data_IF_890722897724
#
_entry.id   IF_890722897724
#
_cell.length_a   1.000
_cell.length_b   1.000
_cell.length_c   1.000
_cell.angle_alpha   90.00
_cell.angle_beta   90.00
_cell.angle_gamma   90.00
#
_symmetry.space_group_name_H-M   'P 1'
#
loop_
_entity.id
_entity.type
_entity.pdbx_description
1 polymer ?
#
# COMPACT_ATOMS: atom_id res chain seq x y z
N UNK A 1 -24.54 -9.11 4.44
CA UNK A 1 -24.50 -8.63 5.85
C UNK A 1 -24.36 -7.36 5.74
N UNK A 2 -25.50 -6.87 6.56
CA UNK A 2 -25.91 -4.75 6.35
C UNK A 2 -25.03 -4.16 6.89
N UNK A 3 -24.66 -3.20 6.22
CA UNK A 3 -23.23 -1.98 6.39
C UNK A 3 -23.25 -1.72 7.74
N UNK A 4 -24.63 -1.39 8.18
CA UNK A 4 -24.44 -0.82 9.44
C UNK A 4 -24.09 -1.95 10.57
N UNK A 5 -24.01 -3.51 10.20
CA UNK A 5 -23.52 -4.25 11.21
C UNK A 5 -22.28 -4.57 11.45
N UNK A 6 -21.41 -4.40 10.37
CA UNK A 6 -20.07 -3.91 9.93
C UNK A 6 -19.20 -3.11 10.81
N UNK A 7 -19.61 -1.91 10.85
CA UNK A 7 -19.15 -0.97 11.27
C UNK A 7 -19.22 -0.96 12.89
N UNK A 8 -20.32 -1.52 13.33
CA UNK A 8 -20.68 -1.68 14.72
C UNK A 8 -19.65 -3.09 15.28
N UNK A 9 -19.52 -4.04 14.31
CA UNK A 9 -18.12 -4.88 14.70
C UNK A 9 -16.74 -4.07 14.47
N UNK A 10 -16.75 -3.68 13.57
CA UNK A 10 -15.25 -3.07 13.34
C UNK A 10 -14.87 -2.58 15.12
N UNK A 11 -15.69 -1.22 15.41
CA UNK A 11 -16.32 -0.56 16.72
C UNK A 11 -16.07 -1.40 17.85
N UNK A 12 -16.31 -2.48 18.09
CA UNK A 12 -16.31 -3.54 18.82
C UNK A 12 -14.83 -4.06 19.18
N UNK A 13 -14.54 -4.43 17.69
CA UNK A 13 -13.45 -5.25 18.04
C UNK A 13 -12.21 -4.73 17.70
N UNK A 14 -12.05 -3.70 16.60
CA UNK A 14 -10.88 -3.31 16.51
C UNK A 14 -10.96 -1.59 17.53
N UNK A 15 -9.56 -1.25 16.90
CA UNK A 15 -9.22 0.28 17.63
C UNK A 15 -9.82 1.11 17.00
N UNK A 16 -9.71 2.33 18.36
CA UNK A 16 -10.81 3.70 17.84
C UNK A 16 -10.59 3.77 16.57
N UNK A 17 -9.16 4.34 16.27
CA UNK A 17 -8.69 4.80 15.17
C UNK A 17 -9.15 3.76 13.81
N UNK A 18 -8.99 2.67 13.77
CA UNK A 18 -9.94 1.73 12.82
C UNK A 18 -11.08 2.24 12.32
N UNK A 19 -12.00 2.07 13.41
CA UNK A 19 -13.31 2.35 13.48
C UNK A 19 -13.29 3.66 12.68
N UNK A 20 -12.48 4.83 13.27
CA UNK A 20 -12.75 5.93 12.47
C UNK A 20 -12.37 6.18 11.21
N UNK A 21 -11.64 5.53 10.80
CA UNK A 21 -10.99 5.56 9.59
C UNK A 21 -12.51 4.31 8.74
N UNK A 22 -12.71 3.48 8.90
CA UNK A 22 -13.89 2.92 8.64
C UNK A 22 -14.77 3.77 7.96
N UNK A 23 -15.47 4.29 8.73
CA UNK A 23 -16.36 5.27 9.19
C UNK A 23 -15.77 6.43 7.71
N UNK A 24 -15.03 6.86 7.54
CA UNK A 24 -14.49 8.00 7.08
C UNK A 24 -14.28 7.83 5.59
N UNK A 25 -13.50 6.53 5.52
CA UNK A 25 -13.64 6.03 4.00
C UNK A 25 -15.17 5.47 3.32
N UNK A 26 -15.60 5.06 4.26
CA UNK A 26 -17.29 4.76 3.62
C UNK A 26 -18.16 6.45 3.13
N UNK A 27 -17.89 7.05 4.17
CA UNK A 27 -18.34 8.53 4.01
C UNK A 27 -18.42 9.05 2.88
N UNK A 28 -16.38 8.98 2.44
CA UNK A 28 -16.37 9.86 1.88
C UNK A 28 -16.54 9.05 0.05
N UNK A 29 -16.52 7.30 0.06
CA UNK A 29 -16.58 6.59 -1.23
C UNK A 29 -18.16 6.84 -1.81
N UNK A 30 -19.18 6.26 -0.61
CA UNK A 30 -20.62 6.86 -0.81
C UNK A 30 -21.28 7.92 -0.70
N UNK A 31 -20.82 8.62 0.26
CA UNK A 31 -21.83 9.63 0.49
C UNK A 31 -23.26 9.35 0.72
N UNK A 32 -23.33 7.98 1.90
CA UNK A 32 -24.63 7.79 2.19
C UNK A 32 -25.43 6.99 1.18
N UNK A 33 -24.85 6.64 0.06
CA UNK A 33 -25.90 6.03 -1.01
C UNK A 33 -25.53 4.74 -1.24
N UNK A 34 -26.51 3.93 -1.76
CA UNK A 34 -26.75 2.57 -1.89
C UNK A 34 -25.19 1.52 -1.97
N UNK A 35 -25.01 0.76 -0.93
CA UNK A 35 -24.01 0.40 -0.46
C UNK A 35 -24.64 -1.39 -0.98
N UNK A 36 -25.19 -1.35 -1.46
CA UNK A 36 -25.75 -3.06 -2.15
C UNK A 36 -24.99 -3.55 -3.31
N UNK A 37 -24.49 -2.62 -4.27
CA UNK A 37 -23.46 -3.23 -5.24
C UNK A 37 -21.95 -3.91 -4.77
N UNK A 38 -21.31 -3.65 -3.67
CA UNK A 38 -19.78 -3.74 -3.41
C UNK A 38 -19.81 -4.62 -2.34
N UNK A 39 -18.94 -6.29 -2.26
CA UNK A 39 -18.28 -6.15 -0.99
C UNK A 39 -17.61 -5.32 -0.48
N UNK A 40 -17.71 -4.83 0.69
CA UNK A 40 -17.45 -4.09 1.48
C UNK A 40 -16.07 -5.21 2.35
N UNK A 41 -16.39 -6.42 2.43
CA UNK A 41 -14.68 -6.82 2.82
C UNK A 41 -13.83 -6.29 1.60
N UNK A 42 -14.39 -6.79 0.07
CA UNK A 42 -12.70 -6.39 -0.78
C UNK A 42 -12.53 -4.66 -0.50
N UNK A 43 -13.29 -3.95 -0.59
CA UNK A 43 -13.33 -2.66 -0.40
C UNK A 43 -12.45 -2.23 0.44
N UNK A 44 -12.85 -3.00 1.99
CA UNK A 44 -11.93 -2.75 2.98
C UNK A 44 -10.66 -3.48 2.95
N UNK A 45 -9.82 -4.42 2.12
CA UNK A 45 -9.00 -5.47 2.11
C UNK A 45 -8.28 -5.03 0.54
N UNK A 46 -8.83 -3.62 0.23
CA UNK A 46 -7.74 -3.26 -1.21
C UNK A 46 -7.15 -1.57 -0.45
N UNK A 47 -5.51 -2.33 -0.38
CA UNK A 47 -4.72 -0.94 0.06
C UNK A 47 -4.88 0.53 -0.88
N UNK A 48 -5.44 -0.01 -1.97
CA UNK A 48 -5.62 1.62 -3.05
C UNK A 48 -6.47 2.48 -2.51
N UNK A 49 -7.64 1.93 -1.58
CA UNK A 49 -8.42 2.66 -0.87
C UNK A 49 -8.49 3.49 0.00
N UNK A 50 -7.38 3.11 0.88
CA UNK A 50 -6.82 3.65 1.85
C UNK A 50 -5.83 4.90 1.30
N UNK A 51 -5.44 4.65 0.28
CA UNK A 51 -4.86 6.06 -0.03
C UNK A 51 -5.58 6.75 -0.88
N UNK A 52 -6.41 6.20 -1.37
CA UNK A 52 -7.68 7.85 -2.05
C UNK A 52 -8.25 8.00 -0.80
N UNK A 53 -8.99 7.44 0.10
CA UNK A 53 -9.97 8.08 0.88
C UNK A 53 -9.54 8.10 2.28
N UNK A 54 -8.46 7.76 2.77
CA UNK A 54 -7.78 8.41 4.03
C UNK A 54 -6.42 9.49 3.84
N UNK A 55 -6.68 9.97 2.21
CA UNK A 55 -5.26 10.98 2.52
C UNK A 55 -5.25 12.07 3.09
N UNK A 56 -6.67 12.64 2.79
CA UNK A 56 -6.61 13.92 4.10
C UNK A 56 -6.74 13.70 4.99
N UNK A 57 -7.24 12.35 5.91
CA UNK A 57 -7.40 12.12 7.31
C UNK A 57 -6.16 11.70 7.77
N UNK A 58 -5.03 11.49 7.12
CA UNK A 58 -3.37 11.02 7.38
C UNK A 58 -3.17 11.68 9.15
N UNK A 59 -3.32 13.28 8.71
CA UNK A 59 -2.92 13.49 9.71
C UNK A 59 -3.51 13.48 11.15
N UNK A 60 -4.53 13.12 11.32
CA UNK A 60 -5.38 12.66 12.42
C UNK A 60 -4.85 11.04 12.68
N UNK A 61 -5.01 10.35 12.09
CA UNK A 61 -4.28 8.91 12.48
C UNK A 61 -3.00 8.79 13.33
N UNK A 62 -1.92 9.93 12.48
CA UNK A 62 -0.79 9.94 12.93
C UNK A 62 -0.84 10.64 14.20
N UNK A 63 -1.33 11.93 13.99
CA UNK A 63 -0.96 13.13 15.46
C UNK A 63 -1.70 12.91 16.51
N UNK A 64 -2.93 12.07 16.11
CA UNK A 64 -4.15 11.66 17.41
C UNK A 64 -3.78 10.71 17.95
N UNK A 65 -3.96 9.65 16.75
CA UNK A 65 -3.91 8.16 17.38
C UNK A 65 -2.47 7.83 17.77
N UNK A 66 -0.83 8.36 17.11
CA UNK A 66 0.02 7.68 16.93
C UNK A 66 0.16 6.48 16.52
N UNK A 67 -0.55 6.60 15.52
CA UNK A 67 -0.75 5.18 14.38
C UNK A 67 -0.71 5.44 12.90
N UNK A 68 -0.71 4.77 11.84
CA UNK A 68 -0.36 4.68 10.78
C UNK A 68 -1.42 3.93 9.95
N UNK A 69 -1.46 4.40 8.56
CA UNK A 69 -2.37 3.79 7.48
C UNK A 69 -2.09 2.20 7.64
N UNK A 70 -0.80 1.60 7.39
CA UNK A 70 -0.30 0.51 7.69
C UNK A 70 -1.12 -0.49 8.70
N UNK A 71 -0.92 0.35 9.57
CA UNK A 71 -1.61 -0.37 11.41
C UNK A 71 -2.83 -0.55 10.81
N UNK A 72 -3.49 0.35 10.45
CA UNK A 72 -5.22 0.77 10.66
C UNK A 72 -5.56 -0.34 9.03
N UNK A 73 -4.91 -1.11 8.20
CA UNK A 73 -4.57 -1.36 7.46
C UNK A 73 -4.67 -3.00 7.90
N UNK A 74 -3.58 -3.29 8.70
CA UNK A 74 -3.29 -4.73 9.12
C UNK A 74 -4.67 -4.96 9.87
N UNK A 75 -4.84 -4.33 10.83
CA UNK A 75 -6.16 -4.56 11.92
C UNK A 75 -7.30 -4.81 10.99
N UNK A 76 -7.32 -3.53 10.04
CA UNK A 76 -8.99 -4.34 9.61
C UNK A 76 -9.02 -5.43 8.28
N UNK A 77 -7.79 -6.16 7.94
CA UNK A 77 -7.25 -7.35 7.28
C UNK A 77 -7.49 -8.08 8.46
N UNK A 78 -6.73 -8.18 9.45
CA UNK A 78 -7.56 -9.16 10.36
C UNK A 78 -9.20 -9.39 11.01
N UNK A 79 -9.35 -8.73 10.98
CA UNK A 79 -11.03 -8.44 11.41
C UNK A 79 -11.50 -9.68 10.11
N UNK A 80 -11.00 -9.43 9.22
CA UNK A 80 -11.66 -9.78 7.94
C UNK A 80 -11.46 -11.16 7.26
N UNK A 81 -10.58 -11.49 8.28
CA UNK A 81 -9.52 -12.87 7.96
C UNK A 81 -9.06 -12.98 6.98
N UNK A 82 -8.28 -11.72 6.69
CA UNK A 82 -7.28 -11.41 5.45
C UNK A 82 -6.14 -11.27 6.10
N UNK A 83 -5.15 -11.87 4.95
CA UNK A 83 -3.42 -11.52 5.21
C UNK A 83 -3.21 -10.35 4.95
N UNK A 84 -2.61 -9.15 5.08
CA UNK A 84 -2.46 -8.23 5.05
C UNK A 84 -1.31 -7.92 3.09
N UNK A 85 -0.62 -9.42 3.43
CA UNK A 85 0.38 -9.37 2.79
C UNK A 85 -0.74 -9.75 1.46
N UNK A 86 -1.34 -9.51 0.80
CA UNK A 86 -1.87 -9.96 -0.45
C UNK A 86 -2.06 -9.13 -1.52
N UNK A 87 -2.97 -9.66 -2.52
CA UNK A 87 -3.05 -9.30 -3.89
C UNK A 87 -3.43 -7.45 -3.95
N UNK A 88 -3.95 -7.28 -3.70
CA UNK A 88 -4.56 -5.71 -3.58
C UNK A 88 -3.10 -5.12 -3.20
N UNK A 89 -2.65 -5.34 -2.02
CA UNK A 89 -1.39 -4.79 -1.75
C UNK A 89 -0.15 -4.94 -2.64
N UNK A 90 -0.03 -6.11 -2.89
CA UNK A 90 0.79 -6.43 -4.06
C UNK A 90 0.87 -5.52 -5.36
N UNK A 91 -0.44 -5.23 -6.06
CA UNK A 91 -0.81 -4.54 -6.92
C UNK A 91 -0.30 -3.22 -6.52
N UNK A 92 -0.93 -2.81 -5.53
CA UNK A 92 -0.31 -1.15 -5.40
C UNK A 92 0.84 -0.85 -5.42
N UNK A 93 1.72 -2.00 -4.57
CA UNK A 93 3.44 -1.65 -4.32
C UNK A 93 3.70 -1.67 -5.75
N UNK A 94 3.30 -2.78 -6.73
CA UNK A 94 3.62 -3.36 -8.29
C UNK A 94 3.41 -1.44 -9.00
N UNK A 95 2.07 -1.24 -8.96
CA UNK A 95 1.41 0.26 -9.63
C UNK A 95 2.68 1.30 -9.32
N UNK A 96 2.93 1.48 -8.08
CA UNK A 96 3.61 2.25 -7.63
C UNK A 96 5.46 2.88 -7.69
N UNK A 97 5.71 0.67 -8.06
CA UNK A 97 6.91 0.92 -8.79
C UNK A 97 7.25 0.98 -9.79
N UNK A 98 6.39 0.41 -10.76
CA UNK A 98 6.32 0.72 -12.33
C UNK A 98 5.91 2.16 -12.51
N UNK A 99 5.66 2.89 -12.35
CA UNK A 99 5.40 4.67 -12.14
C UNK A 99 6.78 5.34 -12.30
N UNK A 100 8.09 4.74 -11.61
CA UNK A 100 9.27 5.21 -11.48
C UNK A 100 10.12 4.42 -12.62
N UNK A 101 10.87 5.89 -13.23
CA UNK A 101 11.97 5.24 -13.94
C UNK A 101 13.32 5.18 -13.16
N UNK A 102 13.87 4.37 -13.20
CA UNK A 102 15.00 4.32 -12.64
C UNK A 102 16.17 5.15 -13.22
N UNK A 103 16.72 4.64 -14.54
CA UNK A 103 17.44 5.92 -15.53
C UNK A 103 17.11 7.47 -14.89
N UNK A 104 16.07 7.73 -14.93
CA UNK A 104 16.05 9.62 -14.15
C UNK A 104 17.16 9.73 -13.05
N UNK A 105 17.56 8.53 -12.17
CA UNK A 105 18.43 8.91 -11.14
C UNK A 105 19.88 9.05 -11.80
N UNK A 106 20.37 9.07 -12.79
CA UNK A 106 21.85 9.15 -13.56
C UNK A 106 21.88 10.86 -13.65
N UNK A 107 20.42 11.54 -13.51
CA UNK A 107 20.42 12.86 -14.08
C UNK A 107 20.49 13.58 -12.62
N UNK A 108 20.12 13.06 -11.54
CA UNK A 108 20.43 13.83 -10.07
C UNK A 108 21.94 13.97 -10.08
N UNK A 109 22.64 15.25 -9.76
CA UNK A 109 23.75 16.15 -9.40
C UNK A 109 24.24 16.09 -8.00
N UNK A 110 23.02 15.58 -6.94
CA UNK A 110 23.67 15.76 -6.10
C UNK A 110 23.49 13.94 -5.33
N UNK A 111 25.02 13.58 -5.39
CA UNK A 111 25.45 12.49 -5.08
C UNK A 111 24.79 11.43 -3.97
N UNK A 112 24.75 12.50 -2.78
CA UNK A 112 23.84 11.77 -1.55
C UNK A 112 22.35 11.95 -1.73
N UNK A 113 21.74 12.58 -2.81
CA UNK A 113 20.60 12.34 -2.58
C UNK A 113 20.31 11.23 -3.98
N UNK A 114 20.81 11.16 -4.98
CA UNK A 114 20.91 10.21 -5.86
C UNK A 114 21.60 8.55 -5.20
N UNK A 115 21.98 8.71 -4.30
CA UNK A 115 22.83 7.44 -3.31
C UNK A 115 20.82 6.64 -2.68
N UNK A 116 20.24 7.82 -2.52
CA UNK A 116 19.25 8.20 -0.99
C UNK A 116 18.00 7.38 -2.07
N UNK A 117 18.03 7.68 -3.30
CA UNK A 117 16.96 7.19 -4.23
C UNK A 117 17.28 6.12 -4.47
N UNK A 118 18.18 5.71 -4.82
CA UNK A 118 18.29 4.49 -5.31
C UNK A 118 18.22 3.50 -4.40
N UNK A 119 18.82 3.85 -2.97
CA UNK A 119 18.48 2.68 -2.09
C UNK A 119 17.32 2.70 -1.65
N UNK A 120 16.65 3.89 -1.56
CA UNK A 120 14.97 3.83 -1.42
C UNK A 120 14.11 2.53 -2.69
N UNK A 121 14.50 2.85 -3.93
CA UNK A 121 14.13 2.34 -4.90
C UNK A 121 14.40 1.13 -4.70
N UNK A 122 15.62 0.29 -4.23
CA UNK A 122 16.06 -0.93 -3.81
C UNK A 122 15.61 -1.87 -2.60
N UNK A 123 15.03 -0.83 -1.98
CA UNK A 123 14.00 -1.64 -0.75
C UNK A 123 12.61 -1.49 -1.10
N UNK A 124 12.20 -0.94 -2.13
CA UNK A 124 10.77 -1.13 -2.73
C UNK A 124 10.64 -2.14 -3.37
N UNK A 125 11.75 -2.77 -4.55
CA UNK A 125 11.91 -4.01 -4.73
C UNK A 125 12.01 -5.07 -4.15
N UNK A 126 12.93 -4.84 -3.20
CA UNK A 126 13.01 -5.84 -1.84
C UNK A 126 12.60 -6.53 -1.08
N UNK A 127 10.84 -5.35 -0.87
CA UNK A 127 9.84 -5.44 -0.03
C UNK A 127 8.93 -6.18 -1.04
N UNK A 128 8.82 -6.23 -2.56
CA UNK A 128 8.04 -6.68 -3.39
C UNK A 128 8.24 -8.23 -3.19
N UNK A 129 9.57 -8.20 -3.45
CA UNK A 129 10.13 -9.93 -3.80
C UNK A 129 9.92 -10.60 -2.30
N UNK A 130 9.94 -9.77 -1.40
CA UNK A 130 9.79 -10.46 0.32
C UNK A 130 7.96 -11.31 0.17
N UNK A 131 7.25 -10.00 -0.67
CA UNK A 131 5.79 -10.59 -0.22
C UNK A 131 5.23 -11.99 -0.30
N UNK A 132 4.39 -12.54 -0.03
CA UNK A 132 3.98 -14.17 0.49
C UNK A 132 3.54 -13.68 -0.94
N UNK A 133 2.60 -13.13 -1.51
CA UNK A 133 2.02 -13.39 -2.61
C UNK A 133 2.71 -13.47 -3.91
N UNK A 134 3.54 -11.95 -3.75
CA UNK A 134 4.85 -12.54 -4.64
C UNK A 134 5.40 -14.17 -5.23
N UNK A 135 5.81 -14.42 -3.80
CA UNK A 135 6.58 -15.41 -3.82
C UNK A 135 5.32 -16.93 -4.13
N UNK A 136 4.38 -16.66 -4.27
CA UNK A 136 3.54 -17.79 -4.46
C UNK A 136 2.82 -17.53 -5.90
N UNK A 137 3.28 -16.52 -6.74
CA UNK A 137 2.65 -16.45 -7.91
C UNK A 137 4.32 -15.49 -8.71
N UNK A 138 5.38 -15.97 -8.67
CA UNK A 138 6.49 -15.44 -9.27
C UNK A 138 6.23 -15.87 -10.44
N UNK A 139 6.26 -16.91 -10.89
CA UNK A 139 6.44 -17.59 -12.37
C UNK A 139 5.18 -16.13 -13.40
N UNK A 140 4.37 -16.10 -12.70
CA UNK A 140 3.66 -14.86 -13.79
C UNK A 140 3.68 -12.97 -13.39
N UNK A 141 4.76 -13.22 -12.04
CA UNK A 141 4.57 -11.15 -11.78
C UNK A 141 5.91 -11.11 -11.90
N UNK A 142 6.79 -11.72 -12.58
CA UNK A 142 8.70 -11.29 -12.07
C UNK A 142 9.05 -10.61 -13.47
N UNK A 143 7.85 -10.37 -14.13
CA UNK A 143 8.62 -9.66 -16.03
C UNK A 143 9.00 -8.53 -15.11
N UNK A 144 7.80 -7.90 -14.85
CA UNK A 144 7.86 -6.27 -14.35
C UNK A 144 9.14 -5.93 -13.60
N UNK A 145 9.22 -6.58 -12.20
CA UNK A 145 10.29 -6.54 -11.33
C UNK A 145 11.66 -6.29 -11.92
N UNK A 146 11.78 -7.80 -13.00
CA UNK A 146 13.50 -7.94 -13.16
C UNK A 146 13.23 -6.55 -14.34
N UNK A 147 12.36 -6.09 -15.38
CA UNK A 147 12.81 -4.92 -16.00
C UNK A 147 13.47 -3.83 -15.25
N UNK A 148 12.60 -3.40 -14.13
CA UNK A 148 13.27 -2.40 -13.06
C UNK A 148 14.03 -2.43 -11.96
N UNK A 149 14.48 -3.92 -11.99
CA UNK A 149 15.95 -4.53 -11.11
C UNK A 149 17.21 -4.27 -12.57
N UNK A 150 16.77 -4.36 -13.67
CA UNK A 150 17.83 -4.39 -14.67
C UNK A 150 18.24 -2.82 -14.77
N UNK A 151 17.22 -2.11 -15.11
CA UNK A 151 17.29 -0.61 -15.25
C UNK A 151 18.08 0.21 -13.78
N UNK A 152 17.57 -0.45 -12.71
CA UNK A 152 18.28 0.00 -11.56
C UNK A 152 19.81 -0.45 -11.73
N UNK A 153 20.18 -1.61 -12.08
CA UNK A 153 21.51 -1.90 -12.08
C UNK A 153 22.47 -1.20 -12.77
N UNK A 154 22.02 -0.66 -13.66
CA UNK A 154 22.92 0.22 -14.76
C UNK A 154 22.92 1.41 -13.99
N UNK A 155 21.61 2.31 -13.20
CA UNK A 155 22.05 3.21 -12.49
C UNK A 155 22.72 3.15 -11.59
N UNK A 156 23.10 2.29 -10.34
CA UNK A 156 24.02 1.64 -9.67
C UNK A 156 25.62 1.71 -10.15
N UNK A 157 25.79 1.15 -10.70
CA UNK A 157 27.18 0.75 -11.90
C UNK A 157 27.51 2.10 -12.27
N UNK A 158 26.04 3.03 -12.48
CA UNK A 158 26.88 4.52 -13.45
C UNK A 158 27.49 5.29 -12.17
N UNK A 159 26.50 4.99 -10.74
CA UNK A 159 26.28 5.99 -9.71
C UNK A 159 28.05 5.52 -8.78
N UNK A 160 28.28 4.21 -8.90
CA UNK A 160 29.33 3.48 -8.08
C UNK A 160 29.10 2.98 -7.32
N UNK A 161 27.87 2.54 -6.72
CA UNK A 161 26.76 1.71 -5.76
C UNK A 161 27.02 0.80 -6.46
N UNK A 162 27.57 -0.26 -5.04
CA UNK A 162 27.38 -1.74 -5.28
C UNK A 162 25.90 -1.87 -4.56
#
# INVERSE_FOLDING_TARGET
MEFKSILKDIERKCSKVAYLCAVHMIDEKFNNKDIESISLKDFFIDYENYEIFLNDYVNVIYNKFDSSKEEVYNEICSFFEETPDNEYLFLFRLKKLSSQNPLSYMNIEDEDTRASSILKLENKINIIESSTYYKENEKELSEDIIKIKKSLEVVKTVAGIK
#
